data_IF_931114356478
#
_entry.id   IF_931114356478
#
_cell.length_a   1.000
_cell.length_b   1.000
_cell.length_c   1.000
_cell.angle_alpha   90.00
_cell.angle_beta   90.00
_cell.angle_gamma   90.00
#
_symmetry.space_group_name_H-M   'P 1'
#
loop_
_entity.id
_entity.type
_entity.pdbx_description
1 polymer ?
#
# COMPACT_ATOMS: atom_id res chain seq x y z
N UNK A 1 10.43 6.11 -5.19
CA UNK A 1 9.36 4.84 -4.92
C UNK A 1 9.11 4.38 -6.62
N UNK A 2 8.38 4.93 -6.92
CA UNK A 2 8.25 5.34 -8.39
C UNK A 2 9.25 4.66 -9.50
N UNK A 3 10.33 5.57 -9.33
CA UNK A 3 11.30 4.95 -10.27
C UNK A 3 12.08 3.29 -9.85
N UNK A 4 11.90 3.29 -8.09
CA UNK A 4 12.68 2.07 -7.95
C UNK A 4 11.52 1.08 -8.04
N UNK A 5 10.18 1.16 -8.39
CA UNK A 5 9.16 0.23 -8.61
C UNK A 5 9.48 -0.39 -10.20
N UNK A 6 9.98 1.04 -11.10
CA UNK A 6 10.22 0.53 -12.31
C UNK A 6 11.85 -0.29 -12.55
N UNK A 7 12.77 0.28 -11.77
CA UNK A 7 14.07 0.00 -12.46
C UNK A 7 14.36 -1.60 -11.68
N UNK A 8 13.05 -1.74 -10.56
CA UNK A 8 13.76 -3.37 -9.45
C UNK A 8 12.55 -4.00 -10.37
N UNK A 9 11.64 -3.89 -10.83
CA UNK A 9 10.31 -4.73 -11.30
C UNK A 9 10.03 -4.79 -9.78
N UNK A 10 10.34 -4.08 -8.95
CA UNK A 10 9.18 -4.29 -7.59
C UNK A 10 8.25 -3.67 -7.14
N UNK A 11 7.25 -3.95 -6.13
CA UNK A 11 6.30 -3.18 -5.30
C UNK A 11 7.05 -2.34 -4.18
N UNK A 12 6.87 -0.93 -4.07
CA UNK A 12 7.29 -0.12 -3.42
C UNK A 12 6.17 0.30 -2.69
N UNK A 13 6.47 0.39 -1.13
CA UNK A 13 5.36 0.58 -0.46
C UNK A 13 5.75 2.09 0.75
N UNK A 14 4.89 2.89 0.85
CA UNK A 14 5.30 4.03 2.03
C UNK A 14 4.70 3.55 3.33
N UNK A 15 5.73 4.06 3.92
CA UNK A 15 6.06 3.38 5.51
C UNK A 15 5.96 4.41 6.25
N UNK A 16 6.21 5.77 6.21
CA UNK A 16 6.25 6.71 6.79
C UNK A 16 7.00 8.10 6.54
N UNK A 17 6.16 9.11 6.68
CA UNK A 17 6.50 10.73 6.30
C UNK A 17 6.34 11.29 7.78
N UNK A 18 7.76 12.26 7.55
CA UNK A 18 7.38 13.45 8.47
C UNK A 18 8.07 14.39 7.96
N UNK A 19 7.58 15.67 8.46
CA UNK A 19 7.95 16.87 8.17
C UNK A 19 9.23 17.42 9.23
N UNK A 20 9.65 18.28 8.91
CA UNK A 20 11.08 18.82 9.85
C UNK A 20 10.09 19.89 10.48
N UNK A 21 10.16 19.63 11.90
CA UNK A 21 9.83 21.15 12.49
C UNK A 21 10.19 22.44 12.84
N UNK A 22 11.34 22.35 12.51
CA UNK A 22 12.74 23.35 12.32
C UNK A 22 12.71 23.42 10.87
N UNK A 23 12.46 22.90 10.06
CA UNK A 23 12.57 23.24 8.65
C UNK A 23 11.57 22.72 7.65
N UNK A 24 10.12 23.48 7.64
CA UNK A 24 8.93 22.77 7.33
C UNK A 24 8.73 22.23 5.73
N UNK A 25 9.59 22.84 4.62
CA UNK A 25 9.87 22.87 3.67
C UNK A 25 10.77 21.43 3.32
N UNK A 26 11.52 20.51 4.50
CA UNK A 26 12.26 19.09 4.47
C UNK A 26 11.29 18.28 4.80
N UNK A 27 10.85 17.25 4.05
CA UNK A 27 10.28 16.12 4.29
C UNK A 27 11.14 14.53 4.00
N UNK A 28 11.08 13.76 5.20
CA UNK A 28 11.43 13.11 5.13
C UNK A 28 10.67 11.82 4.78
N UNK A 29 10.91 10.67 3.69
CA UNK A 29 10.04 9.32 3.87
C UNK A 29 11.09 7.86 3.80
N UNK A 30 10.02 7.34 4.06
CA UNK A 30 10.75 5.84 4.33
C UNK A 30 9.55 5.08 2.79
N UNK A 31 10.36 4.51 2.80
CA UNK A 31 9.28 3.10 1.80
C UNK A 31 10.19 1.56 2.39
N UNK A 32 9.29 0.98 2.05
CA UNK A 32 9.62 -0.59 1.95
C UNK A 32 9.66 -1.42 0.57
N UNK A 33 10.28 -1.97 0.02
CA UNK A 33 10.09 -3.09 -1.19
C UNK A 33 10.69 -4.62 -0.65
N UNK A 34 10.50 -5.30 -1.60
CA UNK A 34 10.69 -6.74 -1.38
C UNK A 34 11.89 -7.00 -1.15
N UNK A 35 13.03 -7.21 -0.53
CA UNK A 35 14.80 -7.68 -0.40
C UNK A 35 14.88 -8.11 -1.76
N UNK A 36 15.85 -6.83 -2.26
CA UNK A 36 16.88 -7.38 -3.52
C UNK A 36 18.17 -7.29 -3.12
N UNK A 37 18.96 -7.99 -3.71
CA UNK A 37 20.36 -8.08 -3.11
C UNK A 37 21.36 -6.52 -3.14
N UNK A 38 21.35 -5.90 -4.45
CA UNK A 38 21.74 -4.89 -4.72
C UNK A 38 20.96 -4.15 -5.21
N UNK A 39 20.38 -2.91 -5.34
CA UNK A 39 19.52 -2.02 -6.49
C UNK A 39 20.40 -1.35 -7.49
N UNK A 40 19.95 -1.56 -8.25
CA UNK A 40 20.34 -1.27 -9.98
C UNK A 40 21.00 0.21 -9.63
N UNK A 41 22.05 0.43 -10.03
CA UNK A 41 23.18 1.79 -10.52
C UNK A 41 22.05 2.69 -10.32
N UNK A 42 21.25 2.99 -11.26
CA UNK A 42 20.28 3.90 -11.72
C UNK A 42 19.67 4.03 -10.47
N UNK A 43 19.43 3.62 -9.23
CA UNK A 43 18.43 3.81 -8.07
C UNK A 43 19.83 4.03 -6.90
N UNK A 44 20.63 3.79 -7.34
CA UNK A 44 22.12 4.19 -6.47
C UNK A 44 22.40 5.52 -6.93
N UNK A 45 22.53 6.13 -7.95
CA UNK A 45 22.39 7.38 -7.82
C UNK A 45 21.32 8.45 -7.34
N UNK A 46 20.55 7.71 -6.78
CA UNK A 46 19.82 8.57 -6.07
C UNK A 46 20.08 8.60 -4.45
N UNK A 47 20.06 9.79 -3.90
CA UNK A 47 19.94 9.90 -2.39
C UNK A 47 18.83 8.75 -1.78
N UNK A 48 18.98 7.81 -1.48
CA UNK A 48 18.39 6.85 -0.90
C UNK A 48 19.33 6.25 0.27
N UNK A 49 19.21 6.36 1.85
CA UNK A 49 19.51 5.49 2.63
C UNK A 49 19.12 4.35 3.20
N UNK A 50 19.64 2.90 3.53
CA UNK A 50 18.75 1.84 3.53
C UNK A 50 18.74 1.84 5.53
N UNK A 51 17.96 1.81 5.98
CA UNK A 51 18.13 1.94 7.16
C UNK A 51 17.42 0.65 7.75
N UNK A 52 16.93 -0.19 7.46
CA UNK A 52 16.62 -1.52 7.80
C UNK A 52 16.32 -2.90 6.57
N UNK A 53 17.04 -4.00 7.21
CA UNK A 53 16.82 -5.04 5.84
C UNK A 53 15.72 -6.40 7.33
N UNK A 54 15.23 -7.34 6.97
CA UNK A 54 14.93 -8.41 7.45
C UNK A 54 15.29 -9.78 6.74
N UNK A 55 15.81 -9.59 5.42
CA UNK A 55 15.34 -10.54 4.76
C UNK A 55 14.50 -10.69 3.55
N UNK A 56 13.14 -10.25 3.88
CA UNK A 56 12.13 -10.45 2.83
C UNK A 56 11.92 -9.21 2.46
N UNK A 57 12.71 -7.74 3.51
CA UNK A 57 11.96 -6.56 2.90
C UNK A 57 13.31 -5.39 2.80
N UNK A 58 13.41 -4.71 2.63
CA UNK A 58 14.38 -3.60 2.75
C UNK A 58 13.58 -2.43 3.13
N UNK A 59 13.94 -1.27 3.95
CA UNK A 59 13.50 -0.13 4.02
C UNK A 59 14.68 0.82 4.05
N UNK A 60 14.15 1.89 2.99
CA UNK A 60 14.59 3.25 2.34
C UNK A 60 14.53 4.35 3.25
N UNK A 61 14.87 5.20 3.78
CA UNK A 61 14.81 6.91 3.25
C UNK A 61 15.49 7.53 2.62
N UNK A 62 14.96 8.69 2.35
CA UNK A 62 15.02 9.59 1.77
C UNK A 62 14.74 11.10 1.91
N UNK A 63 15.34 12.17 1.62
CA UNK A 63 15.06 13.59 2.03
C UNK A 63 14.53 13.87 0.64
N UNK A 64 13.68 15.00 0.80
CA UNK A 64 13.31 15.78 -0.20
C UNK A 64 12.55 17.38 0.21
N UNK A 65 12.43 18.45 -0.69
CA UNK A 65 11.77 19.81 -0.48
C UNK A 65 10.64 19.64 -0.44
N UNK A 66 9.35 19.90 -0.01
CA UNK A 66 7.56 20.06 -0.50
C UNK A 66 7.94 20.69 -0.67
N UNK A 67 7.87 21.06 -1.85
CA UNK A 67 7.68 21.84 -3.53
C UNK A 67 7.62 21.35 -4.89
N UNK A 68 8.01 19.74 -4.46
CA UNK A 68 8.55 19.47 -5.78
C UNK A 68 7.31 18.63 -6.40
N UNK A 69 5.69 19.33 -6.09
CA UNK A 69 4.77 18.79 -6.74
C UNK A 69 4.01 17.54 -6.34
N UNK A 70 4.24 16.70 -5.29
CA UNK A 70 4.67 15.82 -4.55
C UNK A 70 2.87 15.13 -4.68
N UNK A 71 2.40 14.45 -5.36
CA UNK A 71 0.68 13.90 -5.28
C UNK A 71 0.42 14.01 -3.87
N UNK A 72 1.16 13.21 -3.13
CA UNK A 72 0.43 13.02 -1.99
C UNK A 72 0.56 14.46 -0.68
N UNK A 73 1.32 15.72 -1.05
CA UNK A 73 1.27 17.06 -0.97
C UNK A 73 0.33 17.95 -1.30
N UNK A 74 -0.01 17.51 -2.76
CA UNK A 74 -1.07 18.20 -3.69
C UNK A 74 -2.50 17.74 -3.04
N UNK A 75 -2.67 17.27 -2.50
CA UNK A 75 -4.14 16.16 -1.68
C UNK A 75 -3.79 16.28 -0.24
N UNK A 76 -2.49 16.21 0.11
CA UNK A 76 -2.86 16.81 1.91
C UNK A 76 -2.72 18.46 2.26
N UNK A 77 -2.59 19.66 0.80
CA UNK A 77 -3.12 20.87 0.70
C UNK A 77 -4.73 21.05 1.18
N UNK A 78 -5.40 19.69 0.45
CA UNK A 78 -6.63 20.02 0.57
C UNK A 78 -7.42 19.52 2.26
N UNK A 79 -6.62 19.27 3.23
CA UNK A 79 -7.07 18.70 3.91
C UNK A 79 -7.44 17.32 4.40
N UNK A 80 -6.88 16.79 2.91
CA UNK A 80 -7.15 14.93 3.22
C UNK A 80 -5.63 14.33 3.32
N UNK A 81 -5.66 13.39 4.24
CA UNK A 81 -4.85 12.77 4.78
C UNK A 81 -4.70 11.70 3.60
N UNK A 82 -3.45 11.63 3.15
CA UNK A 82 -3.17 10.27 2.70
C UNK A 82 -3.13 9.03 2.88
N UNK A 83 -3.46 8.00 2.64
CA UNK A 83 -4.00 6.63 3.49
C UNK A 83 -3.06 5.42 3.01
N UNK A 84 -2.53 5.44 1.62
CA UNK A 84 -1.75 4.30 1.40
C UNK A 84 -1.15 5.31 -0.04
N UNK A 85 0.05 5.01 -0.29
CA UNK A 85 1.18 5.40 -1.59
C UNK A 85 2.15 4.20 -1.66
N UNK A 86 1.57 3.40 -3.02
CA UNK A 86 2.48 2.56 -3.47
C UNK A 86 3.25 3.03 -4.82
N UNK A 87 4.73 2.79 -5.12
CA UNK A 87 4.73 2.42 -6.58
C UNK A 87 4.94 0.97 -7.42
N UNK A 88 4.37 0.94 -8.12
CA UNK A 88 4.29 -0.44 -8.95
C UNK A 88 4.53 0.02 -10.07
N UNK A 89 5.35 -0.75 -11.19
CA UNK A 89 5.85 -0.30 -12.36
C UNK A 89 6.15 0.97 -12.99
N UNK A 90 6.20 1.44 -12.00
CA UNK A 90 6.94 3.17 -12.92
C UNK A 90 5.69 4.37 -12.09
N UNK A 91 4.69 3.02 -11.79
CA UNK A 91 3.64 4.10 -11.50
C UNK A 91 3.02 4.00 -9.90
N UNK A 92 3.02 5.78 -9.62
CA UNK A 92 2.84 6.09 -8.66
C UNK A 92 0.74 5.42 -8.30
N UNK A 93 0.62 4.83 -6.66
CA UNK A 93 -0.98 4.58 -7.07
C UNK A 93 -1.08 5.47 -5.11
N UNK A 94 -1.91 6.44 -4.99
CA UNK A 94 -2.21 7.02 -4.16
C UNK A 94 -3.98 6.66 -3.76
N UNK A 95 -4.12 6.87 -2.55
CA UNK A 95 -5.10 6.55 -1.26
C UNK A 95 -5.40 7.70 -0.55
N UNK A 96 -6.57 8.48 -0.55
CA UNK A 96 -6.84 8.92 0.30
C UNK A 96 -8.50 9.15 -0.02
N UNK A 97 -9.25 10.26 1.93
CA UNK A 97 -10.30 10.12 1.66
C UNK A 97 -10.61 11.43 1.55
N UNK A 98 -11.87 12.15 0.27
CA UNK A 98 -12.10 13.12 0.24
C UNK A 98 -13.42 13.45 1.55
N UNK A 99 -13.63 14.53 2.03
CA UNK A 99 -14.74 14.30 2.51
C UNK A 99 -16.42 14.84 2.06
N UNK A 100 -15.90 15.16 0.93
CA UNK A 100 -17.46 15.23 -0.17
C UNK A 100 -16.56 15.47 -1.62
N UNK A 101 -17.66 15.68 -2.52
CA UNK A 101 -17.64 15.09 -4.43
C UNK A 101 -16.44 16.65 -4.60
N UNK A 102 -17.05 17.93 -3.75
CA UNK A 102 -16.22 19.27 -3.87
C UNK A 102 -14.79 18.60 -3.57
N UNK A 103 -14.75 18.74 -2.23
CA UNK A 103 -13.32 18.22 -2.25
C UNK A 103 -12.22 16.91 -2.61
N UNK A 104 -12.87 16.20 -3.29
CA UNK A 104 -12.37 15.62 -4.26
C UNK A 104 -12.17 16.02 -5.34
N UNK A 105 -12.80 16.77 -6.24
CA UNK A 105 -12.74 17.55 -7.70
C UNK A 105 -11.61 18.70 -7.25
N UNK A 106 -11.57 19.11 -6.51
CA UNK A 106 -10.74 19.90 -6.42
C UNK A 106 -9.87 19.39 -6.08
N UNK A 107 -9.09 18.51 -5.11
CA UNK A 107 -7.82 17.49 -5.34
C UNK A 107 -7.80 17.25 -6.80
N UNK A 108 -8.57 16.32 -7.50
CA UNK A 108 -8.37 15.56 -8.68
C UNK A 108 -7.47 16.91 -9.70
N UNK A 109 -8.24 18.26 -10.01
CA UNK A 109 -7.96 19.40 -10.59
C UNK A 109 -6.59 19.77 -10.03
N UNK A 110 -6.04 19.77 -8.82
CA UNK A 110 -4.90 20.18 -8.33
C UNK A 110 -3.54 18.94 -8.74
N UNK A 111 -3.52 17.88 -8.71
CA UNK A 111 -3.06 16.88 -8.68
C UNK A 111 -3.11 16.72 -10.24
N UNK A 112 -3.92 16.71 -11.15
CA UNK A 112 -4.30 16.78 -12.93
C UNK A 112 -3.22 17.87 -13.31
N UNK A 113 -3.21 19.16 -12.50
CA UNK A 113 -2.38 20.37 -12.92
C UNK A 113 -0.58 20.08 -13.11
N UNK A 114 -0.51 19.55 -12.04
CA UNK A 114 0.84 19.15 -11.78
C UNK A 114 1.56 17.88 -12.77
N UNK A 115 0.70 16.71 -12.56
CA UNK A 115 0.33 15.44 -13.07
C UNK A 115 0.11 14.85 -14.04
N UNK A 116 -0.41 15.79 -15.25
CA UNK A 116 -1.49 15.82 -16.59
C UNK A 116 -1.78 14.27 -16.99
N UNK A 117 -0.73 13.20 -15.94
CA UNK A 117 -1.00 11.77 -16.79
C UNK A 117 -1.79 10.49 -15.76
N UNK A 118 -2.19 11.77 -14.28
CA UNK A 118 -3.30 11.07 -13.59
C UNK A 118 -4.29 10.71 -14.40
N UNK A 119 -5.15 9.51 -13.47
CA UNK A 119 -6.13 9.04 -13.72
C UNK A 119 -6.56 8.50 -12.24
N UNK A 120 -7.61 8.84 -12.24
CA UNK A 120 -8.64 8.28 -11.24
C UNK A 120 -8.66 6.61 -11.42
N UNK A 121 -8.50 5.98 -10.61
CA UNK A 121 -8.37 4.59 -11.08
C UNK A 121 -9.41 3.62 -10.05
N UNK A 122 -9.85 4.00 -9.01
CA UNK A 122 -11.00 4.12 -8.14
C UNK A 122 -11.38 4.82 -7.69
N UNK A 123 -13.09 4.93 -7.68
CA UNK A 123 -13.76 5.77 -6.65
C UNK A 123 -15.10 4.91 -5.83
N UNK A 124 -14.80 4.90 -5.19
CA UNK A 124 -15.99 4.15 -3.48
C UNK A 124 -16.56 5.26 -2.75
N UNK A 125 -17.87 5.47 -3.27
CA UNK A 125 -18.37 6.26 -2.87
C UNK A 125 -19.85 5.45 -1.37
N UNK A 126 -19.14 6.12 -0.10
CA UNK A 126 -20.14 5.36 1.01
C UNK A 126 -21.49 5.73 0.72
N UNK A 127 -22.26 5.36 0.16
CA UNK A 127 -23.52 6.16 0.71
C UNK A 127 -23.86 5.88 1.90
N UNK A 128 -24.57 7.20 1.91
CA UNK A 128 -25.01 7.91 3.04
C UNK A 128 -26.04 6.94 3.51
N UNK A 129 -26.33 6.64 4.24
CA UNK A 129 -27.61 5.91 5.22
C UNK A 129 -28.58 4.82 4.78
N UNK A 130 -27.70 3.79 5.61
CA UNK A 130 -28.64 2.74 5.87
C UNK A 130 -29.22 3.22 7.69
N UNK A 131 -30.38 2.96 7.69
CA UNK A 131 -31.01 3.46 9.11
C UNK A 131 -30.35 2.49 10.85
N UNK A 132 -29.27 2.09 10.70
CA UNK A 132 -28.63 1.59 11.51
C UNK A 132 -27.46 1.89 11.87
N UNK A 133 -26.92 3.23 11.34
CA UNK A 133 -25.80 3.96 12.24
C UNK A 133 -24.45 3.40 11.96
N UNK A 134 -24.23 1.80 11.97
CA UNK A 134 -23.04 1.09 11.72
C UNK A 134 -22.21 1.22 10.38
N UNK A 135 -21.47 2.07 10.28
CA UNK A 135 -20.62 1.36 9.07
C UNK A 135 -19.24 1.55 9.44
N UNK A 136 -18.78 0.12 10.14
CA UNK A 136 -17.66 -0.17 10.29
C UNK A 136 -16.70 -0.08 9.20
N UNK A 137 -16.62 1.03 8.34
CA UNK A 137 -14.76 0.85 7.68
C UNK A 137 -14.23 0.47 8.97
N UNK A 138 -13.86 -0.56 8.42
CA UNK A 138 -12.76 -1.49 9.37
C UNK A 138 -11.71 -1.05 8.22
N UNK A 139 -10.44 -0.05 8.68
CA UNK A 139 -9.50 0.30 8.10
C UNK A 139 -8.46 -1.14 8.77
N UNK A 140 -7.69 -2.02 7.80
CA UNK A 140 -7.35 -3.33 7.46
C UNK A 140 -5.10 -2.66 7.61
N UNK A 141 -5.15 -2.33 8.54
CA UNK A 141 -3.52 -2.13 8.31
C UNK A 141 -2.73 -3.63 8.07
N UNK A 142 -2.31 -3.59 6.57
CA UNK A 142 -1.50 -4.83 5.91
C UNK A 142 -0.56 -4.91 6.67
N UNK A 143 0.03 -4.24 6.93
CA UNK A 143 1.29 -4.88 8.08
C UNK A 143 1.46 -5.37 8.81
N UNK A 144 -0.10 -5.69 9.14
CA UNK A 144 -0.58 -6.98 10.60
C UNK A 144 -0.12 -8.76 10.10
N UNK A 145 -0.14 -8.41 9.16
CA UNK A 145 0.25 -9.90 8.49
C UNK A 145 1.68 -9.49 7.79
N UNK A 146 2.13 -11.10 7.70
CA UNK A 146 3.77 -11.12 7.54
C UNK A 146 3.46 -11.23 6.16
N UNK A 147 4.78 -11.21 5.19
CA UNK A 147 5.00 -11.50 3.41
C UNK A 147 4.28 -12.80 3.27
N UNK A 148 4.33 -14.09 3.99
CA UNK A 148 4.42 -15.15 3.83
C UNK A 148 2.88 -15.29 3.96
N UNK A 149 2.18 -14.74 5.21
CA UNK A 149 0.87 -14.81 5.16
C UNK A 149 -0.20 -14.10 4.51
N UNK A 150 0.62 -12.99 3.52
CA UNK A 150 -0.07 -11.99 2.41
C UNK A 150 -0.19 -12.27 1.42
N UNK A 151 1.42 -13.27 1.14
CA UNK A 151 1.31 -14.18 -0.18
C UNK A 151 -0.04 -15.31 -0.24
N UNK A 152 0.29 -16.31 0.78
CA UNK A 152 -0.94 -17.53 1.04
C UNK A 152 -2.19 -16.61 0.83
N UNK A 153 -2.60 -15.49 1.76
CA UNK A 153 -3.66 -15.13 1.09
C UNK A 153 -4.21 -14.76 0.22
N UNK A 154 -3.14 -13.93 -0.75
CA UNK A 154 -3.49 -13.50 -2.34
C UNK A 154 -3.09 -14.44 -3.19
N UNK A 155 -2.47 -15.62 -3.37
CA UNK A 155 -3.00 -16.67 -4.06
C UNK A 155 -3.83 -17.64 -3.94
N UNK A 156 -4.58 -17.68 -2.79
CA UNK A 156 -5.61 -17.95 -2.38
C UNK A 156 -6.61 -17.91 -2.81
N UNK A 157 -6.50 -16.60 -3.00
CA UNK A 157 -7.72 -15.66 -3.68
C UNK A 157 -7.48 -15.31 -5.23
N UNK A 158 -6.50 -15.02 -5.71
CA UNK A 158 -6.41 -15.30 -7.16
C UNK A 158 -6.93 -16.88 -7.77
N UNK A 159 -6.27 -17.83 -6.52
CA UNK A 159 -6.55 -19.11 -7.35
C UNK A 159 -8.09 -19.18 -7.41
N UNK A 160 -8.99 -18.27 -6.73
CA UNK A 160 -10.76 -18.60 -6.22
C UNK A 160 -10.80 -19.54 -5.39
N UNK A 161 -10.26 -20.20 -4.56
CA UNK A 161 -9.73 -20.68 -3.05
C UNK A 161 -11.10 -20.63 -2.14
N UNK A 162 -11.68 -19.07 -2.19
CA UNK A 162 -12.98 -18.60 -1.65
C UNK A 162 -14.16 -18.65 -2.25
N UNK A 163 -14.12 -18.50 -3.46
CA UNK A 163 -15.26 -18.96 -4.23
C UNK A 163 -16.08 -19.94 -4.41
N UNK A 164 -17.43 -19.48 -4.89
CA UNK A 164 -18.72 -20.72 -4.90
C UNK A 164 -19.03 -20.88 -6.30
N UNK A 165 -19.30 -21.68 -7.16
CA UNK A 165 -18.27 -22.72 -6.74
C UNK A 165 -16.57 -22.21 -6.85
N UNK A 166 -16.24 -22.93 -5.84
CA UNK A 166 -14.26 -23.19 -5.54
C UNK A 166 -13.77 -22.97 -6.95
N UNK A 167 -13.00 -22.11 -7.38
CA UNK A 167 -11.66 -21.80 -8.08
C UNK A 167 -10.76 -22.99 -8.35
N UNK A 168 -10.39 -23.21 -6.85
CA UNK A 168 -9.29 -24.16 -6.26
C UNK A 168 -9.59 -24.60 -5.25
N UNK A 169 -8.81 -25.77 -5.07
CA UNK A 169 -8.47 -26.62 -3.49
C UNK A 169 -7.45 -25.90 -2.91
N UNK A 170 -7.34 -26.31 -1.32
CA UNK A 170 -5.85 -26.07 -0.43
C UNK A 170 -5.21 -27.07 -0.91
N UNK A 171 -4.59 -28.05 -1.87
CA UNK A 171 -3.50 -29.06 -2.05
C UNK A 171 -3.32 -28.06 -3.74
N UNK A 172 -4.13 -27.56 -4.57
CA UNK A 172 -3.96 -26.84 -5.46
C UNK A 172 -3.29 -25.75 -5.70
N UNK A 173 -3.74 -24.98 -4.21
CA UNK A 173 -2.78 -23.33 -3.66
C UNK A 173 -1.89 -23.70 -3.05
N UNK A 174 -1.23 -24.94 -2.53
CA UNK A 174 -0.16 -25.11 -1.72
C UNK A 174 0.63 -25.64 -2.54
N UNK A 175 0.51 -26.17 -4.08
CA UNK A 175 1.11 -26.49 -4.90
C UNK A 175 2.08 -25.60 -6.05
N UNK A 176 1.04 -24.68 -6.14
CA UNK A 176 1.28 -23.46 -6.53
C UNK A 176 2.49 -22.23 -5.50
N UNK A 177 2.39 -22.68 -4.15
CA UNK A 177 3.42 -21.94 -2.81
C UNK A 177 4.51 -23.06 -3.09
N UNK A 178 4.28 -23.87 -3.45
CA UNK A 178 5.80 -24.94 -3.51
C UNK A 178 5.72 -25.22 -2.07
N UNK A 179 4.39 -25.35 -1.37
CA UNK A 179 4.26 -25.94 0.30
C UNK A 179 3.57 -27.03 0.85
N UNK A 180 3.93 -27.49 1.68
CA UNK A 180 2.68 -28.76 2.27
C UNK A 180 1.46 -28.29 2.51
N UNK A 181 0.67 -29.07 1.88
CA UNK A 181 -0.78 -27.99 2.58
C UNK A 181 -1.03 -27.84 3.78
N UNK A 182 -0.66 -28.65 4.72
CA UNK A 182 -0.86 -28.16 6.08
C UNK A 182 -0.15 -26.97 6.34
N UNK A 183 1.13 -26.62 5.67
CA UNK A 183 1.55 -25.23 5.91
C UNK A 183 1.07 -24.33 5.44
N UNK A 184 -0.17 -24.08 4.02
CA UNK A 184 -0.57 -23.43 3.78
C UNK A 184 -1.52 -23.10 4.29
N UNK A 185 -2.46 -24.19 4.96
CA UNK A 185 -3.48 -24.22 6.34
C UNK A 185 -3.20 -23.20 7.25
N UNK A 186 -2.02 -23.73 7.76
CA UNK A 186 -1.29 -22.86 9.06
C UNK A 186 -1.45 -21.67 8.61
N UNK A 187 -0.41 -21.38 7.63
CA UNK A 187 -0.75 -19.67 7.23
C UNK A 187 -1.68 -19.10 7.04
N UNK A 188 -2.37 -19.66 6.52
CA UNK A 188 -3.66 -19.31 6.44
C UNK A 188 -4.62 -18.94 7.30
N UNK A 189 -4.48 -20.25 8.17
CA UNK A 189 -5.30 -19.43 9.31
C UNK A 189 -4.74 -18.38 10.16
N UNK A 190 -3.38 -18.12 10.15
CA UNK A 190 -2.55 -17.09 11.23
C UNK A 190 -3.10 -15.71 10.72
N UNK A 191 -3.46 -16.01 8.88
CA UNK A 191 -3.52 -14.81 8.06
C UNK A 191 -5.21 -14.08 9.22
N UNK A 192 -5.69 -15.39 8.54
CA UNK A 192 -7.51 -14.81 9.08
C UNK A 192 -7.44 -14.46 10.50
N UNK A 193 -7.01 -14.88 11.39
CA UNK A 193 -6.78 -14.99 12.88
C UNK A 193 -6.80 -13.11 13.27
N UNK A 194 -5.47 -13.16 12.62
CA UNK A 194 -5.10 -11.33 12.27
C UNK A 194 -6.05 -10.37 11.74
N UNK A 195 -6.58 -10.54 11.09
CA UNK A 195 -8.23 -9.98 10.08
C UNK A 195 -8.47 -10.15 10.74
N UNK A 196 -9.27 -10.95 11.46
CA UNK A 196 -10.62 -11.20 12.23
C UNK A 196 -10.28 -10.11 13.71
N UNK A 197 -9.12 -10.55 14.17
CA UNK A 197 -8.53 -9.44 15.54
C UNK A 197 -8.47 -8.27 14.67
N UNK A 198 -8.46 -8.02 14.09
CA UNK A 198 -8.25 -6.30 13.64
C UNK A 198 -9.83 -5.64 13.08
N UNK A 199 -10.87 -6.83 12.75
CA UNK A 199 -12.15 -6.44 12.47
C UNK A 199 -13.25 -6.60 14.23
N UNK A 200 -13.08 -7.18 14.93
CA UNK A 200 -13.44 -7.72 15.94
C UNK A 200 -13.02 -7.29 17.55
N UNK A 201 -11.19 -6.42 17.11
CA UNK A 201 -11.26 -5.35 18.28
C UNK A 201 -11.30 -4.24 17.56
N UNK A 202 -12.30 -3.84 17.95
CA UNK A 202 -13.29 -2.21 18.06
C UNK A 202 -12.22 -1.62 19.37
N UNK A 203 -11.73 -1.64 19.67
CA UNK A 203 -11.37 -0.54 20.51
C UNK A 203 -10.87 1.17 19.81
#
# INVERSE_FOLDING_TARGET
MARVSAAEDVTAYSMSKSVDPHAPKHVTEEFSVPAVDELSEEIEETELEKTFTDGSSAIYRFERVSDRNCPCECIEQHGSPVVDVRGERGTLYVVFHAADREDLRQVIETVGEFHPQMEVRRLVQSRAEDEDGSKSLVFFDKSVLTDRQQQVLTTAHELGYFDHPKGANAGEVADELDIATATFIEHLSAAQRKLLNSILDTE
#
